data_IF_732625644338
#
_entry.id   IF_732625644338
#
_cell.length_a   1.000
_cell.length_b   1.000
_cell.length_c   1.000
_cell.angle_alpha   90.00
_cell.angle_beta   90.00
_cell.angle_gamma   90.00
#
_symmetry.space_group_name_H-M   'P 1'
#
loop_
_entity.id
_entity.type
_entity.pdbx_description
1 polymer ?
#
# COMPACT_ATOMS: atom_id res chain seq x y z
N UNK A 1 31.87 14.82 -7.80
CA UNK A 1 31.44 13.74 -6.08
C UNK A 1 29.93 13.65 -6.22
N UNK A 2 30.04 11.75 -6.11
CA UNK A 2 29.54 11.06 -5.93
C UNK A 2 28.31 11.08 -4.55
N UNK A 3 27.38 11.21 -4.98
CA UNK A 3 26.08 11.84 -3.28
C UNK A 3 25.96 9.92 -3.19
N UNK A 4 26.80 9.82 -2.06
CA UNK A 4 26.65 8.10 -1.00
C UNK A 4 25.17 8.50 -0.66
N UNK A 5 24.10 8.16 -1.47
CA UNK A 5 23.23 7.66 -0.85
C UNK A 5 22.97 6.74 0.38
N UNK A 6 22.69 7.29 1.14
CA UNK A 6 22.86 6.33 2.65
C UNK A 6 21.31 5.60 2.34
N UNK A 7 21.44 3.84 2.60
CA UNK A 7 19.61 3.93 2.87
C UNK A 7 18.90 4.39 3.45
N UNK A 8 17.80 5.14 2.39
CA UNK A 8 16.92 5.62 3.43
C UNK A 8 16.02 4.60 4.18
N UNK A 9 15.91 4.47 5.72
CA UNK A 9 15.07 4.37 6.52
C UNK A 9 13.95 4.12 6.30
N UNK A 10 12.87 3.06 5.93
CA UNK A 10 11.30 3.00 5.05
C UNK A 10 10.67 2.48 6.25
N UNK A 11 9.17 2.16 6.33
CA UNK A 11 8.69 1.06 7.20
C UNK A 11 8.69 -0.08 6.53
N UNK A 12 8.50 -0.51 4.92
CA UNK A 12 9.70 -1.45 4.43
C UNK A 12 10.62 -2.35 4.21
N UNK A 13 11.22 -1.41 5.04
CA UNK A 13 12.67 -2.02 4.97
C UNK A 13 13.44 -2.34 6.74
N UNK A 14 12.13 -1.57 7.31
CA UNK A 14 12.48 -2.57 9.11
C UNK A 14 11.09 -3.48 9.33
N UNK A 15 9.97 -3.71 8.22
CA UNK A 15 9.31 -5.10 8.51
C UNK A 15 9.29 -5.90 8.06
N UNK A 16 10.41 -5.42 6.52
CA UNK A 16 9.79 -7.04 5.95
C UNK A 16 11.41 -6.94 5.07
N UNK A 17 12.14 -7.47 6.15
CA UNK A 17 13.25 -7.80 6.05
C UNK A 17 13.69 -9.55 5.75
N UNK A 18 13.11 -10.12 6.47
CA UNK A 18 13.10 -11.88 6.08
C UNK A 18 12.94 -11.97 4.78
N UNK A 19 13.47 -13.06 4.08
CA UNK A 19 12.57 -13.43 2.50
C UNK A 19 11.44 -14.03 2.24
N UNK A 20 10.37 -14.65 3.81
CA UNK A 20 9.34 -14.73 4.01
C UNK A 20 8.12 -13.60 3.73
N UNK A 21 8.86 -12.64 4.76
CA UNK A 21 7.87 -11.41 4.40
C UNK A 21 8.02 -10.35 3.34
N UNK A 22 9.39 -10.57 2.71
CA UNK A 22 9.61 -10.33 1.25
C UNK A 22 8.58 -10.67 0.56
N UNK A 23 8.95 -12.01 0.54
CA UNK A 23 7.47 -12.54 -0.82
C UNK A 23 6.22 -12.28 -0.31
N UNK A 24 5.74 -12.00 0.67
CA UNK A 24 4.56 -11.97 1.67
C UNK A 24 4.08 -10.54 0.81
N UNK A 25 5.15 -9.49 1.20
CA UNK A 25 5.34 -8.00 0.56
C UNK A 25 4.87 -8.01 -0.57
N UNK A 26 5.62 -8.71 -1.44
CA UNK A 26 5.52 -8.84 -2.80
C UNK A 26 3.78 -9.27 -3.54
N UNK A 27 3.19 -10.55 -2.59
CA UNK A 27 2.02 -11.04 -3.08
C UNK A 27 0.90 -9.80 -2.69
N UNK A 28 1.19 -8.79 -1.84
CA UNK A 28 0.34 -7.75 -1.45
C UNK A 28 0.35 -6.99 -2.29
N UNK A 29 1.53 -6.55 -3.56
CA UNK A 29 1.10 -5.49 -4.11
C UNK A 29 0.19 -6.25 -5.30
N UNK A 30 0.19 -7.59 -5.22
CA UNK A 30 -0.58 -8.04 -6.66
C UNK A 30 -2.18 -9.25 -6.29
N UNK A 31 -2.28 -8.36 -4.86
CA UNK A 31 -2.88 -9.78 -4.29
C UNK A 31 -4.34 -10.02 -4.72
N UNK A 32 -4.91 -10.29 -5.98
CA UNK A 32 -5.79 -10.93 -6.66
C UNK A 32 -4.57 -12.15 -7.47
N UNK A 33 -4.11 -12.22 -7.62
CA UNK A 33 -3.32 -12.61 -8.88
C UNK A 33 -2.77 -13.67 -8.48
N UNK A 34 -2.82 -14.65 -9.47
CA UNK A 34 -1.92 -16.03 -8.89
C UNK A 34 -1.04 -16.11 -9.69
N UNK A 35 0.18 -17.20 -8.51
CA UNK A 35 1.59 -17.10 -9.47
C UNK A 35 1.80 -18.55 -9.57
N UNK A 36 2.89 -19.10 -10.08
CA UNK A 36 3.45 -20.02 -10.05
C UNK A 36 4.83 -19.71 -9.18
N UNK A 37 5.36 -20.76 -8.70
CA UNK A 37 6.65 -20.66 -7.88
C UNK A 37 7.60 -20.15 -8.38
N UNK A 38 7.42 -20.42 -9.87
CA UNK A 38 9.06 -20.43 -10.84
C UNK A 38 8.70 -19.08 -11.45
N UNK A 39 7.40 -18.22 -11.67
CA UNK A 39 7.31 -17.08 -11.62
C UNK A 39 7.77 -16.19 -10.63
N UNK A 40 7.03 -16.08 -9.12
CA UNK A 40 7.94 -15.65 -8.37
C UNK A 40 9.02 -15.52 -8.11
N UNK A 41 9.84 -17.12 -8.18
CA UNK A 41 11.41 -16.59 -8.20
C UNK A 41 12.03 -15.51 -10.01
N UNK A 42 11.19 -15.77 -10.03
CA UNK A 42 11.69 -14.96 -11.51
C UNK A 42 11.65 -13.00 -11.31
N UNK A 43 10.61 -12.79 -10.67
CA UNK A 43 10.05 -11.71 -10.41
C UNK A 43 10.60 -11.23 -9.14
N UNK A 44 11.08 -11.93 -7.85
CA UNK A 44 12.11 -12.35 -6.56
C UNK A 44 13.51 -11.89 -6.82
N UNK A 45 14.32 -12.43 -8.22
CA UNK A 45 15.39 -12.24 -8.30
C UNK A 45 15.89 -11.25 -8.33
N UNK A 46 16.97 -11.59 -6.93
CA UNK A 46 17.98 -10.88 -6.27
C UNK A 46 17.38 -10.73 -4.66
N UNK A 47 16.30 -10.91 -4.87
CA UNK A 47 16.20 -11.64 -3.24
C UNK A 47 16.99 -12.55 -2.09
N UNK A 48 17.80 -11.98 -1.42
CA UNK A 48 18.68 -13.14 -0.47
C UNK A 48 17.87 -14.13 -0.10
N UNK A 49 18.39 -15.50 0.26
CA UNK A 49 17.70 -16.62 0.95
C UNK A 49 16.12 -17.54 0.48
N UNK A 50 15.82 -16.74 -0.62
CA UNK A 50 14.68 -17.09 -1.00
C UNK A 50 14.98 -18.49 -1.67
N UNK A 51 15.79 -19.19 -1.85
CA UNK A 51 16.15 -20.45 -2.51
C UNK A 51 15.47 -20.73 -3.28
N UNK A 52 15.58 -19.98 -4.24
CA UNK A 52 14.76 -20.33 -5.78
C UNK A 52 13.51 -20.92 -5.94
N UNK A 53 13.23 -21.59 -6.87
CA UNK A 53 11.89 -22.48 -6.93
C UNK A 53 11.34 -23.86 -5.65
N UNK A 54 12.24 -23.83 -4.80
CA UNK A 54 11.98 -24.93 -4.44
C UNK A 54 12.09 -24.34 -2.85
N UNK A 55 12.83 -22.83 -2.57
CA UNK A 55 12.54 -22.62 -1.33
C UNK A 55 11.30 -21.35 -1.03
N UNK A 56 11.13 -20.98 -2.53
CA UNK A 56 10.06 -20.07 -2.44
C UNK A 56 8.51 -21.25 -2.14
N UNK A 57 8.98 -22.90 -2.75
CA UNK A 57 7.86 -23.40 -2.33
C UNK A 57 7.74 -23.90 -0.97
N UNK A 58 8.37 -23.79 -0.22
CA UNK A 58 8.75 -24.36 1.50
C UNK A 58 8.26 -23.34 2.07
N UNK A 59 8.47 -22.10 1.76
CA UNK A 59 8.25 -20.81 2.31
C UNK A 59 6.37 -20.35 2.17
N UNK A 60 6.09 -20.91 0.80
CA UNK A 60 5.02 -20.87 0.39
C UNK A 60 3.72 -21.86 1.05
N UNK A 61 4.05 -23.35 1.46
CA UNK A 61 3.52 -24.33 2.09
C UNK A 61 3.60 -23.55 3.52
N UNK A 62 4.40 -22.86 4.37
CA UNK A 62 4.59 -22.54 5.34
C UNK A 62 3.63 -21.32 5.84
N UNK A 63 3.04 -20.36 4.36
CA UNK A 63 2.21 -19.46 4.53
C UNK A 63 0.75 -19.98 4.49
N UNK A 64 0.83 -21.42 3.99
CA UNK A 64 -0.73 -21.88 3.83
C UNK A 64 -0.87 -22.18 5.14
N UNK A 65 0.30 -22.68 5.56
CA UNK A 65 0.01 -23.38 7.40
C UNK A 65 -0.69 -22.35 7.61
N UNK A 66 -0.61 -21.07 7.91
CA UNK A 66 -1.17 -20.07 8.65
C UNK A 66 -2.17 -19.60 7.91
N UNK A 67 -2.54 -19.83 7.34
CA UNK A 67 -4.07 -19.32 6.10
C UNK A 67 -3.76 -17.86 5.27
N UNK A 68 -2.28 -18.16 5.31
CA UNK A 68 -2.54 -16.47 4.27
C UNK A 68 -2.29 -16.71 2.88
N UNK A 69 -2.33 -17.93 2.50
CA UNK A 69 -2.33 -17.82 0.92
C UNK A 69 -3.13 -19.15 0.56
N UNK A 70 -3.17 -19.41 -0.30
CA UNK A 70 -4.11 -20.47 -0.66
C UNK A 70 -3.27 -21.48 -2.47
N UNK A 71 -3.19 -22.35 -2.28
CA UNK A 71 -2.96 -23.11 -3.59
C UNK A 71 -4.16 -23.44 -4.78
N UNK A 72 -4.04 -23.07 -5.99
CA UNK A 72 -4.78 -23.02 -6.59
C UNK A 72 -4.66 -24.29 -7.81
N UNK A 73 -5.10 -25.07 -8.76
CA UNK A 73 -4.48 -25.74 -10.10
C UNK A 73 -3.87 -26.98 -9.63
N UNK A 74 -4.60 -27.63 -8.57
CA UNK A 74 -3.51 -28.68 -8.23
C UNK A 74 -2.23 -28.50 -7.76
N UNK A 75 -2.06 -27.60 -6.08
CA UNK A 75 -0.68 -26.82 -6.13
C UNK A 75 0.21 -26.24 -6.74
N UNK A 76 0.04 -26.00 -8.45
CA UNK A 76 0.79 -25.13 -9.94
C UNK A 76 0.48 -23.69 -9.25
N UNK A 77 -0.27 -23.60 -8.50
CA UNK A 77 -0.29 -21.87 -8.22
C UNK A 77 -1.05 -21.34 -6.99
N UNK A 78 -0.10 -20.71 -6.28
CA UNK A 78 -0.34 -19.89 -5.47
C UNK A 78 -1.12 -18.54 -5.55
N UNK A 79 -2.36 -18.20 -4.75
CA UNK A 79 -2.53 -16.66 -4.73
C UNK A 79 -2.97 -16.30 -2.90
N UNK A 80 -2.46 -14.88 -2.83
CA UNK A 80 -2.93 -14.20 -1.31
C UNK A 80 -4.52 -14.72 -0.72
N UNK A 81 -4.52 -14.75 0.31
CA UNK A 81 -5.94 -15.34 1.28
C UNK A 81 -6.49 -13.54 1.62
N UNK A 82 -6.73 -13.16 0.16
CA UNK A 82 -7.44 -11.40 0.64
C UNK A 82 -8.34 -11.43 2.39
N UNK A 83 -9.22 -12.43 2.38
CA UNK A 83 -10.08 -12.20 3.24
C UNK A 83 -9.59 -12.27 4.63
N UNK A 84 -8.58 -13.03 4.63
CA UNK A 84 -7.74 -13.77 5.46
C UNK A 84 -7.79 -12.03 7.07
N UNK A 85 -8.46 -11.76 7.93
CA UNK A 85 -7.85 -10.59 8.63
C UNK A 85 -6.60 -9.79 9.00
N UNK A 86 -5.86 -10.65 8.87
CA UNK A 86 -4.16 -10.26 9.14
C UNK A 86 -3.45 -9.98 7.61
N UNK A 87 -4.29 -10.53 6.30
CA UNK A 87 -3.81 -10.25 5.45
C UNK A 87 -4.01 -8.34 5.36
N UNK A 88 -5.53 -8.36 5.54
CA UNK A 88 -6.31 -7.22 5.17
C UNK A 88 -5.60 -6.12 5.91
N UNK A 89 -5.13 -6.09 7.60
CA UNK A 89 -4.32 -5.14 8.21
C UNK A 89 -2.65 -4.72 7.81
N UNK A 90 -1.81 -6.13 6.99
CA UNK A 90 -0.66 -6.11 6.48
C UNK A 90 -0.94 -5.07 5.43
N UNK A 91 -2.05 -4.97 4.18
CA UNK A 91 -2.06 -4.52 3.05
C UNK A 91 -2.51 -2.94 3.23
N UNK A 92 -3.41 -2.87 4.71
CA UNK A 92 -3.26 -1.41 4.99
C UNK A 92 -1.67 -0.53 4.95
N UNK A 93 -1.12 -1.83 6.03
CA UNK A 93 0.15 -1.40 6.22
C UNK A 93 1.07 -0.31 5.26
N UNK A 94 1.08 -1.89 4.09
CA UNK A 94 1.92 -1.14 3.25
C UNK A 94 1.05 -0.70 2.48
N UNK A 95 -0.22 -0.21 2.12
CA UNK A 95 -0.85 1.09 1.93
C UNK A 95 0.18 2.09 2.03
N UNK A 96 -0.16 2.46 3.91
CA UNK A 96 0.49 3.48 4.12
C UNK A 96 2.19 3.88 4.26
N UNK A 97 2.85 2.61 4.13
CA UNK A 97 4.25 2.63 3.95
C UNK A 97 4.67 3.06 2.10
N UNK A 98 3.53 2.66 1.48
CA UNK A 98 3.96 3.41 0.00
C UNK A 98 3.82 4.62 -0.07
N UNK A 99 3.18 4.65 1.08
CA UNK A 99 2.50 6.99 0.67
C UNK A 99 3.47 7.16 1.77
N UNK A 100 4.93 6.71 2.39
CA UNK A 100 5.48 7.75 3.32
C UNK A 100 6.45 8.61 2.25
N UNK A 101 6.77 8.45 1.33
CA UNK A 101 7.90 9.50 0.90
C UNK A 101 6.90 11.09 0.14
N UNK A 102 5.53 10.37 -0.16
CA UNK A 102 4.31 11.35 -0.85
C UNK A 102 4.37 12.28 0.54
N UNK A 103 3.86 11.52 1.70
CA UNK A 103 3.62 12.26 2.94
C UNK A 103 4.79 13.04 3.29
N UNK A 104 5.94 13.04 3.40
CA UNK A 104 7.10 13.13 3.35
C UNK A 104 7.35 14.85 2.71
N UNK A 105 6.66 14.84 1.64
CA UNK A 105 6.73 15.99 0.76
C UNK A 105 5.48 16.85 0.81
N UNK A 106 4.25 16.33 1.18
CA UNK A 106 3.26 17.37 1.08
C UNK A 106 2.51 17.70 2.30
N UNK A 107 3.24 16.53 3.83
CA UNK A 107 2.73 17.03 5.09
C UNK A 107 3.00 18.69 5.59
N UNK A 108 4.07 18.91 4.94
CA UNK A 108 4.72 20.72 5.44
C UNK A 108 3.80 21.47 4.95
N UNK A 109 3.61 21.67 3.72
CA UNK A 109 2.55 22.28 2.92
C UNK A 109 1.04 22.19 3.01
N UNK A 110 0.33 21.01 4.32
CA UNK A 110 -1.10 21.05 4.64
C UNK A 110 -1.53 20.49 5.44
N UNK A 111 -3.01 20.67 6.37
CA UNK A 111 -2.92 20.56 7.77
C UNK A 111 -3.35 19.11 7.81
N UNK A 112 -3.99 18.33 6.70
CA UNK A 112 -4.67 17.18 6.81
C UNK A 112 -4.65 15.85 5.67
N UNK A 113 -4.08 14.80 5.63
CA UNK A 113 -4.09 13.87 4.83
C UNK A 113 -4.87 12.96 5.32
N UNK A 114 -5.66 11.96 4.36
CA UNK A 114 -6.04 10.73 5.25
C UNK A 114 -6.35 9.70 3.84
N UNK A 115 -5.34 8.53 3.93
CA UNK A 115 -5.95 7.13 3.00
C UNK A 115 -7.45 6.84 3.18
N UNK A 116 -8.28 6.72 2.02
CA UNK A 116 -9.58 6.13 2.43
C UNK A 116 -9.58 4.95 1.06
N UNK A 117 -11.27 4.11 1.28
CA UNK A 117 -11.39 3.59 0.29
C UNK A 117 -10.76 1.98 0.88
N UNK A 118 -10.66 1.38 -0.47
CA UNK A 118 -10.37 0.34 -0.35
C UNK A 118 -9.05 -0.36 0.31
N UNK A 119 -7.58 0.64 0.46
CA UNK A 119 -6.57 0.36 0.27
C UNK A 119 -6.63 0.86 1.80
N UNK A 120 -7.18 1.61 2.79
CA UNK A 120 -7.73 2.00 3.67
C UNK A 120 -8.08 0.83 4.67
N UNK A 121 -9.08 -0.13 4.41
CA UNK A 121 -9.78 -1.05 4.87
C UNK A 121 -9.20 -2.70 4.84
N UNK A 122 -7.89 -2.31 4.13
CA UNK A 122 -7.48 -3.71 3.76
C UNK A 122 -7.73 -4.63 2.41
N UNK A 123 -8.73 -4.11 1.83
CA UNK A 123 -9.71 -4.70 0.79
C UNK A 123 -9.26 -4.50 -0.40
N UNK A 124 -8.20 -4.10 -0.88
CA UNK A 124 -7.44 -3.72 -2.15
C UNK A 124 -7.23 -4.48 -2.94
N UNK A 125 -7.59 -4.77 -4.05
CA UNK A 125 -6.90 -5.36 -5.73
C UNK A 125 -5.73 -5.11 -6.08
N UNK A 126 -5.57 -5.82 -7.32
CA UNK A 126 -4.59 -5.64 -7.84
C UNK A 126 -4.43 -4.08 -8.67
N UNK A 127 -5.51 -3.61 -8.81
CA UNK A 127 -6.34 -2.31 -9.74
C UNK A 127 -6.65 -1.36 -9.17
N UNK A 128 -6.58 -1.07 -7.64
CA UNK A 128 -6.97 -0.70 -6.41
C UNK A 128 -6.09 0.70 -6.31
N UNK A 129 -6.79 1.66 -6.56
CA UNK A 129 -6.06 3.02 -6.45
C UNK A 129 -6.09 3.60 -5.35
N UNK A 130 -4.84 4.31 -4.86
CA UNK A 130 -4.53 4.84 -3.67
C UNK A 130 -6.05 6.40 -3.64
N UNK A 131 -6.82 6.25 -2.63
CA UNK A 131 -7.73 6.95 -2.83
C UNK A 131 -7.19 8.38 -1.45
N UNK A 132 -6.17 9.53 -1.61
CA UNK A 132 -5.78 10.47 -0.80
C UNK A 132 -6.72 11.70 -0.73
N UNK A 133 -7.11 11.88 0.16
CA UNK A 133 -7.62 13.28 0.46
C UNK A 133 -6.37 14.04 1.21
N UNK A 134 -6.14 15.03 0.60
CA UNK A 134 -5.34 16.29 1.10
C UNK A 134 -6.24 17.55 1.13
N UNK A 135 -5.51 18.40 2.99
CA UNK A 135 -6.70 19.40 3.15
C UNK A 135 -5.47 20.46 3.12
N UNK A 136 -5.19 21.53 1.75
CA UNK A 136 -4.28 22.42 2.19
C UNK A 136 -4.46 23.79 1.67
N UNK A 137 -3.91 24.61 2.16
CA UNK A 137 -4.32 26.45 1.36
C UNK A 137 -3.53 26.59 0.17
N UNK A 138 -2.94 25.57 -0.24
CA UNK A 138 -2.29 25.62 -1.86
C UNK A 138 -2.56 24.55 -2.44
N UNK A 139 -4.08 24.31 -2.85
CA UNK A 139 -4.06 23.06 -3.37
C UNK A 139 -3.10 22.78 -4.85
N UNK A 140 -2.88 23.96 -5.39
CA UNK A 140 -2.59 23.41 -6.77
C UNK A 140 -1.07 23.13 -6.59
N UNK A 141 -0.60 22.99 -5.42
CA UNK A 141 0.91 22.84 -5.49
C UNK A 141 0.77 21.37 -4.93
N UNK A 142 0.19 20.91 -3.77
CA UNK A 142 -0.01 19.85 -3.62
C UNK A 142 -0.21 18.63 -5.33
N UNK A 143 -1.65 19.28 -6.01
CA UNK A 143 -1.27 18.35 -7.32
C UNK A 143 -0.76 18.50 -8.21
N UNK A 144 0.25 19.50 -8.14
CA UNK A 144 1.80 19.31 -8.83
C UNK A 144 2.33 17.70 -8.43
N UNK A 145 2.42 18.40 -7.48
CA UNK A 145 3.23 16.93 -6.31
C UNK A 145 2.56 15.78 -6.81
N UNK A 146 1.75 15.49 -6.41
CA UNK A 146 0.84 14.23 -6.49
C UNK A 146 0.52 13.64 -7.83
N UNK A 147 0.48 14.61 -8.99
CA UNK A 147 0.73 13.98 -10.21
C UNK A 147 2.05 13.63 -11.15
N UNK A 148 2.85 14.09 -10.37
CA UNK A 148 4.61 13.69 -10.47
C UNK A 148 4.81 12.29 -9.35
N UNK A 149 4.12 12.19 -8.40
CA UNK A 149 4.60 10.85 -7.98
C UNK A 149 4.56 9.40 -8.73
N UNK A 150 5.95 8.53 -8.14
CA UNK A 150 6.08 7.46 -8.92
C UNK A 150 4.52 6.38 -8.89
N UNK A 151 3.75 6.46 -7.75
CA UNK A 151 2.45 5.67 -8.04
C UNK A 151 1.41 6.29 -9.29
N UNK A 152 1.91 7.10 -9.95
CA UNK A 152 1.27 7.52 -11.00
C UNK A 152 -0.17 7.69 -11.10
N UNK A 153 -0.74 6.98 -12.16
CA UNK A 153 -2.38 6.73 -12.56
C UNK A 153 -2.91 5.77 -11.04
N UNK A 154 -2.30 5.23 -10.28
CA UNK A 154 -2.68 4.19 -8.93
C UNK A 154 -3.07 5.34 -7.92
N UNK A 155 -2.45 6.84 -7.87
CA UNK A 155 -2.70 7.71 -7.01
C UNK A 155 -3.91 8.64 -7.63
N UNK A 156 -5.25 8.56 -6.67
CA UNK A 156 -6.19 9.01 -6.86
C UNK A 156 -6.63 10.33 -5.59
N UNK A 157 -5.86 11.44 -5.77
CA UNK A 157 -5.34 12.33 -4.84
C UNK A 157 -6.70 13.56 -4.92
N UNK A 158 -7.37 13.61 -3.70
CA UNK A 158 -8.81 14.92 -3.64
C UNK A 158 -8.11 15.88 -2.86
N UNK A 159 -7.95 16.77 -3.33
CA UNK A 159 -7.28 18.19 -2.85
C UNK A 159 -7.84 19.28 -2.61
N UNK A 160 -8.35 19.77 -1.53
CA UNK A 160 -9.30 20.45 -0.41
C UNK A 160 -9.05 21.45 -0.15
N UNK A 161 -9.31 22.83 0.16
CA UNK A 161 -9.00 24.05 0.92
C UNK A 161 -9.55 23.55 1.99
N UNK A 162 -9.63 24.17 3.15
CA UNK A 162 -10.11 23.87 4.66
C UNK A 162 -11.92 24.39 4.77
N UNK A 163 -12.00 25.47 3.80
CA UNK A 163 -13.55 26.10 3.73
C UNK A 163 -14.05 25.12 3.21
N UNK A 164 -13.28 24.39 1.54
CA UNK A 164 -14.32 23.20 0.66
C UNK A 164 -14.38 22.11 2.17
N UNK A 165 -13.84 21.59 2.64
CA UNK A 165 -13.76 20.33 3.20
C UNK A 165 -14.22 20.54 4.70
N UNK A 166 -14.80 21.82 5.33
CA UNK A 166 -15.54 22.00 6.42
C UNK A 166 -17.08 21.35 5.73
N UNK A 167 -17.17 21.66 4.65
CA UNK A 167 -18.74 21.65 4.18
C UNK A 167 -18.69 20.59 3.61
N UNK A 168 -18.07 19.63 3.43
CA UNK A 168 -18.35 18.12 2.61
C UNK A 168 -19.29 17.31 3.03
N UNK A 169 -19.53 17.24 4.66
CA UNK A 169 -20.60 16.67 5.48
C UNK A 169 -22.10 17.31 4.86
N UNK A 170 -22.08 18.57 4.87
CA UNK A 170 -23.27 18.85 3.81
C UNK A 170 -23.65 19.11 2.46
N UNK A 171 -22.41 18.92 2.03
CA UNK A 171 -22.16 18.56 0.23
C UNK A 171 -22.09 17.11 -0.02
N UNK A 172 -21.88 16.04 0.84
CA UNK A 172 -21.16 15.23 -0.35
C UNK A 172 -21.30 14.20 1.42
N UNK A 173 -22.48 13.62 1.54
CA UNK A 173 -22.52 12.77 2.91
C UNK A 173 -21.67 11.14 2.83
N UNK A 174 -21.74 10.41 1.40
CA UNK A 174 -20.92 9.57 1.29
C UNK A 174 -19.52 9.71 1.25
N UNK A 175 -18.89 10.64 0.71
CA UNK A 175 -17.37 10.84 0.51
C UNK A 175 -17.22 11.49 2.27
N UNK A 176 -17.91 11.84 2.96
CA UNK A 176 -17.58 12.48 4.55
C UNK A 176 -17.86 10.90 5.13
N UNK A 177 -18.50 10.29 4.65
CA UNK A 177 -18.23 8.77 5.39
C UNK A 177 -17.06 8.32 5.17
N UNK A 178 -16.84 7.88 3.83
CA UNK A 178 -15.66 7.18 3.37
C UNK A 178 -14.48 7.73 3.91
N UNK A 179 -14.61 9.24 4.35
CA UNK A 179 -13.09 10.04 4.65
C UNK A 179 -13.33 9.31 6.28
N UNK A 180 -14.46 9.04 7.12
CA UNK A 180 -14.18 8.96 8.19
C UNK A 180 -14.05 7.45 8.85
N UNK A 181 -13.94 6.82 7.56
CA UNK A 181 -13.70 5.44 7.74
C UNK A 181 -12.45 5.45 7.38
N UNK A 182 -11.44 6.27 6.69
CA UNK A 182 -10.18 6.30 6.32
C UNK A 182 -9.41 6.21 7.34
N UNK A 183 -7.89 6.34 6.98
CA UNK A 183 -6.86 6.66 8.00
C UNK A 183 -6.18 8.22 8.03
N UNK A 184 -5.97 8.64 9.29
CA UNK A 184 -5.68 10.04 9.20
C UNK A 184 -3.83 9.83 8.90
N UNK A 185 -3.57 9.88 8.15
CA UNK A 185 -1.74 9.89 7.92
C UNK A 185 -1.26 10.63 8.50
N UNK A 186 -1.89 12.26 8.60
CA UNK A 186 -0.96 13.14 9.24
C UNK A 186 -2.46 14.48 9.72
N UNK A 187 -2.17 15.06 10.27
CA UNK A 187 -3.22 15.77 11.11
C UNK A 187 -4.22 15.37 12.58
N UNK A 188 -4.58 16.53 12.55
CA UNK A 188 -5.42 16.20 13.77
C UNK A 188 -6.80 15.25 13.22
N UNK A 189 -7.45 14.30 13.99
CA UNK A 189 -8.63 13.92 14.00
C UNK A 189 -9.39 14.41 14.68
N UNK A 190 -10.40 14.71 14.60
CA UNK A 190 -11.73 15.35 14.81
C UNK A 190 -11.86 14.90 16.50
#
# INVERSE_FOLDING_TARGET
MARTNKPQITLDTICFVTPEQKLLRFLMTEPTTAFTPRVLSSKLKGVRGLGGVEGITKILKSLQELGLVIFLNNNREVCLQNDHPAIQLLKTFCAISDLEGLKQMIEPMSTRGVLFGSRASGRSRTDSNYNLLVVSETPEEIKKITSRHPLGKKLDSMVMTPDEFSSVDVKNKELSKHIDLGITLWGSSW
#
